data_IF_499714078116
#
_entry.id   IF_499714078116
#
_cell.length_a   1.000
_cell.length_b   1.000
_cell.length_c   1.000
_cell.angle_alpha   90.00
_cell.angle_beta   90.00
_cell.angle_gamma   90.00
#
_symmetry.space_group_name_H-M   'P 1'
#
loop_
_entity.id
_entity.type
_entity.pdbx_description
1 polymer ?
#
# COMPACT_ATOMS: atom_id res chain seq x y z
N UNK A 1 5.71 -4.13 4.86
CA UNK A 1 5.38 -4.70 3.90
C UNK A 1 4.06 -3.87 3.70
N UNK A 2 2.68 -4.27 4.62
CA UNK A 2 1.82 -3.84 3.84
C UNK A 2 1.30 -2.23 3.50
N UNK A 3 1.56 -1.61 4.56
CA UNK A 3 1.93 -0.01 4.30
C UNK A 3 2.58 0.64 3.06
N UNK A 4 3.82 0.04 3.01
CA UNK A 4 4.52 0.26 1.50
C UNK A 4 3.60 -0.40 0.34
N UNK A 5 2.91 -1.46 0.38
CA UNK A 5 2.10 -2.30 -0.73
C UNK A 5 0.86 -1.02 -1.29
N UNK A 6 0.23 -0.50 -0.10
CA UNK A 6 -0.81 0.53 -0.04
C UNK A 6 -0.30 1.62 -0.52
N UNK A 7 0.79 1.97 0.07
CA UNK A 7 1.17 3.41 -1.08
C UNK A 7 1.47 3.28 -2.32
N UNK A 8 2.41 2.28 -2.86
CA UNK A 8 2.69 1.73 -3.76
C UNK A 8 1.39 1.13 -4.78
N UNK A 9 0.37 0.85 -4.24
CA UNK A 9 -0.28 0.48 -5.12
C UNK A 9 -1.53 2.04 -5.44
N UNK A 10 -1.50 3.29 -4.72
CA UNK A 10 -2.25 4.14 -4.64
C UNK A 10 -1.00 5.04 -5.75
N UNK A 11 -0.32 4.96 -5.66
CA UNK A 11 0.89 5.51 -6.25
C UNK A 11 0.78 5.18 -8.04
N UNK A 12 0.43 3.65 -8.27
CA UNK A 12 0.26 3.41 -9.65
C UNK A 12 -0.51 3.23 -9.86
N UNK A 13 -1.76 3.83 -9.44
CA UNK A 13 -3.22 3.66 -9.54
C UNK A 13 -3.95 5.38 -9.77
N UNK A 14 -2.84 6.38 -9.05
CA UNK A 14 -3.26 7.61 -8.64
C UNK A 14 -4.01 8.35 -10.20
N UNK A 15 -3.40 7.96 -10.99
CA UNK A 15 -4.68 8.36 -12.65
C UNK A 15 -5.96 7.96 -12.64
N UNK A 16 -6.26 6.88 -12.06
CA UNK A 16 -7.51 6.50 -12.18
C UNK A 16 -7.92 6.85 -10.87
N UNK A 17 -7.33 7.08 -9.73
CA UNK A 17 -8.02 7.66 -8.20
C UNK A 17 -8.52 9.02 -8.39
N UNK A 18 -7.57 9.78 -9.04
CA UNK A 18 -7.56 11.48 -8.95
C UNK A 18 -9.17 11.84 -8.78
N UNK A 19 -10.14 11.43 -9.54
CA UNK A 19 -11.70 11.72 -9.29
C UNK A 19 -12.62 10.97 -9.04
N UNK A 20 -12.27 9.44 -8.47
CA UNK A 20 -12.75 9.09 -8.09
C UNK A 20 -13.09 8.84 -6.40
N UNK A 21 -14.37 8.22 -6.06
CA UNK A 21 -14.53 7.61 -5.04
C UNK A 21 -14.07 6.26 -4.83
N UNK A 22 -13.55 5.73 -3.69
CA UNK A 22 -12.87 4.28 -3.83
C UNK A 22 -12.67 4.14 -2.29
N UNK A 23 -12.52 2.23 -2.57
CA UNK A 23 -12.75 1.81 -1.17
C UNK A 23 -11.23 0.79 -1.19
N UNK A 24 -10.72 1.32 0.17
CA UNK A 24 -9.68 0.30 0.24
C UNK A 24 -9.77 -0.82 1.31
N UNK A 25 -9.71 -2.04 0.39
CA UNK A 25 -9.81 -3.43 1.74
C UNK A 25 -8.68 -4.01 1.95
N UNK A 26 -8.36 -4.27 3.13
CA UNK A 26 -7.51 -4.19 3.96
C UNK A 26 -7.84 -5.43 4.64
N UNK A 27 -6.86 -6.81 4.98
CA UNK A 27 -7.03 -7.45 6.23
C UNK A 27 -6.17 -7.38 7.34
N UNK A 28 -5.79 -5.82 7.45
CA UNK A 28 -4.90 -5.58 8.81
C UNK A 28 -5.49 -3.77 9.02
N UNK A 29 -5.84 -4.20 10.73
CA UNK A 29 -6.63 -3.30 10.96
C UNK A 29 -5.31 -2.17 11.01
N UNK A 30 -4.45 -1.98 11.43
CA UNK A 30 -3.15 -1.23 11.63
C UNK A 30 -3.03 -0.19 10.30
N UNK A 31 -3.84 -0.41 9.21
CA UNK A 31 -4.33 0.32 8.08
C UNK A 31 -5.29 1.27 8.24
N UNK A 32 -6.36 0.91 8.83
CA UNK A 32 -7.48 1.44 9.44
C UNK A 32 -7.11 3.17 10.81
N UNK A 33 -6.05 2.35 11.65
CA UNK A 33 -5.61 3.16 12.72
C UNK A 33 -4.70 4.26 11.66
N UNK A 34 -3.50 3.98 10.75
CA UNK A 34 -2.78 4.41 10.39
C UNK A 34 -2.97 6.06 10.54
N UNK A 35 -3.68 6.06 9.70
CA UNK A 35 -4.48 8.07 9.44
C UNK A 35 -4.96 8.52 10.68
N UNK A 36 -4.88 7.78 11.58
CA UNK A 36 -5.21 8.68 13.00
C UNK A 36 -4.28 9.01 13.89
N UNK A 37 -3.51 7.70 13.62
CA UNK A 37 -1.83 7.48 14.56
C UNK A 37 -1.07 8.87 14.67
N UNK A 38 -0.14 9.42 15.50
CA UNK A 38 0.65 9.52 14.87
C UNK A 38 2.02 9.45 14.37
N UNK A 39 2.78 9.44 13.79
CA UNK A 39 3.82 8.53 12.99
C UNK A 39 5.10 8.19 13.68
N UNK A 40 5.12 7.41 13.67
CA UNK A 40 6.23 7.22 14.97
C UNK A 40 7.94 7.20 14.50
N UNK A 41 7.83 6.70 12.99
CA UNK A 41 9.32 7.34 12.17
C UNK A 41 8.82 8.44 11.04
N UNK A 42 10.20 8.73 10.52
CA UNK A 42 9.88 9.63 9.11
C UNK A 42 9.31 8.91 7.75
N UNK A 43 9.95 7.47 7.64
CA UNK A 43 8.48 6.93 6.48
C UNK A 43 7.65 7.12 6.79
N UNK A 44 6.72 6.55 7.85
CA UNK A 44 5.32 6.59 8.23
C UNK A 44 4.80 7.97 8.10
N UNK A 45 5.75 8.97 8.51
CA UNK A 45 5.28 10.12 8.19
C UNK A 45 5.07 10.75 6.78
N UNK A 46 5.93 9.99 5.99
CA UNK A 46 5.71 10.27 4.30
C UNK A 46 4.62 9.50 3.80
N UNK A 47 4.41 8.24 4.37
CA UNK A 47 3.37 7.66 3.95
C UNK A 47 2.44 8.19 3.96
N UNK A 48 1.61 8.91 5.33
CA UNK A 48 0.92 9.46 5.58
C UNK A 48 0.37 10.55 4.39
N UNK A 49 1.76 11.62 4.37
CA UNK A 49 1.20 12.90 4.22
C UNK A 49 0.85 12.01 2.48
N UNK A 50 1.39 11.38 1.61
CA UNK A 50 0.88 10.85 0.66
C UNK A 50 -0.34 9.98 0.53
N UNK A 51 -0.74 9.91 1.38
CA UNK A 51 -2.24 9.06 1.74
C UNK A 51 -3.61 10.05 1.89
N UNK A 52 -2.96 11.37 2.38
CA UNK A 52 -3.61 12.31 2.64
C UNK A 52 -4.30 12.72 1.43
N UNK A 53 -3.87 12.85 0.22
CA UNK A 53 -4.36 13.43 -0.97
C UNK A 53 -5.54 12.51 -1.54
N UNK A 54 -5.62 11.73 -0.83
CA UNK A 54 -6.51 10.66 -1.71
C UNK A 54 -7.92 10.54 -0.27
N UNK A 55 -7.33 11.24 1.07
CA UNK A 55 -8.10 11.26 2.34
C UNK A 55 -9.65 11.63 1.72
N UNK A 56 -10.32 12.50 1.12
CA UNK A 56 -11.71 12.96 0.82
C UNK A 56 -12.40 11.97 0.36
N UNK A 57 -11.62 11.03 -0.72
CA UNK A 57 -12.38 10.31 -1.43
C UNK A 57 -12.39 9.05 -1.22
N UNK A 58 -11.21 8.34 -0.28
CA UNK A 58 -10.91 7.01 0.12
C UNK A 58 -11.56 6.84 1.00
N UNK A 59 -12.21 5.62 1.22
CA UNK A 59 -12.46 4.74 2.70
C UNK A 59 -11.73 3.45 2.83
N UNK A 60 -11.12 3.28 3.99
CA UNK A 60 -10.49 1.68 4.38
C UNK A 60 -11.39 1.22 5.04
N UNK A 61 -11.71 0.16 4.55
CA UNK A 61 -12.61 -1.18 5.20
C UNK A 61 -11.73 -2.44 5.77
N UNK A 62 -12.08 -2.76 6.31
CA UNK A 62 -11.11 -3.75 7.45
C UNK A 62 -12.14 -5.32 6.83
N UNK A 63 -11.34 -6.26 6.26
CA UNK A 63 -12.46 -7.61 6.29
C UNK A 63 -11.48 -8.65 6.27
N UNK A 64 -11.76 -9.76 7.09
CA UNK A 64 -11.59 -10.55 7.49
C UNK A 64 -10.48 -11.69 6.26
N UNK A 65 -9.02 -11.84 6.46
CA UNK A 65 -8.11 -12.27 5.68
C UNK A 65 -9.23 -13.63 4.50
N UNK A 66 -10.05 -14.40 4.97
CA UNK A 66 -10.30 -15.37 3.96
C UNK A 66 -10.72 -15.27 2.69
N UNK A 67 -10.81 -13.74 2.53
CA UNK A 67 -11.31 -13.02 1.12
C UNK A 67 -10.28 -13.16 0.46
N UNK A 68 -9.28 -12.65 1.02
CA UNK A 68 -8.07 -12.01 0.33
C UNK A 68 -6.48 -13.15 -0.74
N UNK A 69 -7.29 -14.06 -0.74
CA UNK A 69 -6.52 -15.30 -1.41
C UNK A 69 -5.80 -15.04 -2.35
N UNK A 70 -5.77 -13.56 -3.69
CA UNK A 70 -4.82 -13.18 -4.44
C UNK A 70 -4.11 -12.55 -3.60
N UNK A 71 -4.28 -11.02 -2.73
CA UNK A 71 -2.98 -10.72 -2.80
C UNK A 71 -2.31 -11.42 -1.29
N UNK A 72 -2.94 -12.35 -0.66
CA UNK A 72 -2.02 -13.10 0.14
C UNK A 72 -1.25 -14.41 -0.79
N UNK A 73 -1.72 -14.63 -1.68
CA UNK A 73 -1.01 -15.69 -3.01
C UNK A 73 0.50 -14.86 -3.19
N UNK A 74 0.37 -13.46 -3.33
CA UNK A 74 1.10 -12.85 -4.10
C UNK A 74 2.54 -12.47 -2.86
N UNK A 75 1.88 -12.03 -1.41
CA UNK A 75 2.84 -11.81 -0.69
C UNK A 75 3.44 -12.64 -0.23
N UNK A 76 3.11 -14.27 -0.23
CA UNK A 76 3.33 -15.33 -0.07
C UNK A 76 4.62 -16.02 -0.50
N UNK A 77 4.32 -15.70 -1.96
CA UNK A 77 5.57 -16.50 -3.19
C UNK A 77 6.01 -15.18 -4.10
N UNK A 78 6.99 -14.17 -3.13
CA UNK A 78 7.57 -12.96 -3.91
C UNK A 78 8.16 -13.38 -5.34
N UNK A 79 8.15 -13.39 -6.38
CA UNK A 79 9.40 -13.52 -7.42
C UNK A 79 10.69 -13.06 -6.87
N UNK A 80 11.90 -13.76 -7.03
CA UNK A 80 13.29 -13.15 -6.72
C UNK A 80 13.63 -11.91 -7.15
N UNK A 81 14.67 -11.14 -6.74
CA UNK A 81 14.82 -9.76 -7.23
C UNK A 81 16.33 -9.99 -7.89
N UNK A 82 15.54 -10.61 -9.28
CA UNK A 82 16.98 -10.77 -10.30
C UNK A 82 16.38 -10.14 -11.48
N UNK A 83 17.48 -10.25 -12.37
CA UNK A 83 17.34 -9.16 -13.71
C UNK A 83 15.81 -9.83 -14.75
N UNK A 84 15.74 -11.18 -14.60
CA UNK A 84 14.14 -11.56 -15.05
C UNK A 84 12.95 -11.51 -14.66
N UNK A 85 12.86 -10.39 -13.44
CA UNK A 85 12.01 -9.80 -13.25
C UNK A 85 11.68 -8.59 -13.31
N UNK A 86 10.34 -8.61 -14.18
CA UNK A 86 9.69 -7.34 -14.51
C UNK A 86 10.11 -6.09 -13.20
N UNK A 87 10.19 -5.99 -12.49
CA UNK A 87 9.60 -5.37 -11.14
C UNK A 87 11.37 -5.33 -10.18
N UNK A 88 12.69 -6.03 -11.46
CA UNK A 88 13.78 -5.86 -10.73
C UNK A 88 14.43 -4.44 -10.50
N UNK A 89 14.85 -4.00 -8.97
CA UNK A 89 15.61 -3.14 -8.43
C UNK A 89 17.11 -2.97 -8.14
N UNK A 90 17.97 -2.89 -9.18
CA UNK A 90 19.07 -2.84 -8.69
C UNK A 90 19.80 -2.34 -7.06
N UNK A 91 20.37 -3.12 -6.31
CA UNK A 91 20.35 -3.04 -4.68
C UNK A 91 21.23 -1.65 -4.71
N UNK A 92 22.21 -1.13 -5.45
CA UNK A 92 22.57 0.08 -5.16
C UNK A 92 21.72 1.08 -5.34
N UNK A 93 20.66 0.89 -5.78
CA UNK A 93 19.82 2.21 -6.15
C UNK A 93 18.85 2.51 -4.83
N UNK A 94 19.35 2.19 -3.50
CA UNK A 94 18.79 2.49 -2.52
C UNK A 94 19.32 3.65 -1.78
N UNK A 95 18.95 5.18 -1.56
CA UNK A 95 19.39 6.18 -0.72
C UNK A 95 19.08 5.97 0.84
#
# INVERSE_FOLDING_TARGET
>A
MEFLCLVWALEKLNYFLEKCVFEVITDRTAVKSLLNMKPPNRHMLRWQIAIQEYRGNMTIVHEDGNIHKNAYGLRRWPLPNNIDNPAYVPEEASP
#
